data_IF_961012907534
#
_entry.id   IF_961012907534
#
_cell.length_a   1.000
_cell.length_b   1.000
_cell.length_c   1.000
_cell.angle_alpha   90.00
_cell.angle_beta   90.00
_cell.angle_gamma   90.00
#
_symmetry.space_group_name_H-M   'P 1'
#
loop_
_entity.id
_entity.type
_entity.pdbx_description
1 polymer ?
#
# COMPACT_ATOMS: atom_id res chain seq x y z
N UNK A 1 -10.28 8.19 19.36
CA UNK A 1 -8.92 7.37 18.87
C UNK A 1 -9.51 6.55 17.49
N UNK A 2 -9.13 6.86 16.31
CA UNK A 2 -9.41 6.31 14.83
C UNK A 2 -7.90 5.17 15.23
N UNK A 3 -7.99 4.01 15.38
CA UNK A 3 -7.19 2.82 15.11
C UNK A 3 -7.18 2.68 13.56
N UNK A 4 -6.17 3.17 12.99
CA UNK A 4 -5.67 2.86 11.60
C UNK A 4 -5.53 1.62 11.27
N UNK A 5 -6.66 0.53 11.27
CA UNK A 5 -7.20 -0.49 11.21
C UNK A 5 -6.23 -1.28 9.68
N UNK A 6 -5.91 -2.19 10.02
CA UNK A 6 -5.82 -3.32 8.51
C UNK A 6 -7.26 -2.45 7.40
N UNK A 7 -6.40 -2.53 6.11
CA UNK A 7 -7.57 -1.69 5.00
C UNK A 7 -8.13 -3.55 4.89
N UNK A 8 -8.42 -4.44 5.56
CA UNK A 8 -9.60 -5.63 4.88
C UNK A 8 -10.24 -5.09 5.83
N UNK A 9 -11.47 -4.94 4.93
CA UNK A 9 -12.76 -4.15 5.79
C UNK A 9 -13.89 -5.21 7.19
N UNK A 10 -13.67 -4.11 8.26
CA UNK A 10 -13.99 -5.37 9.39
C UNK A 10 -12.90 -5.83 10.55
N UNK A 11 -11.28 -5.82 10.09
CA UNK A 11 -10.83 -6.14 10.57
C UNK A 11 -9.99 -5.33 11.47
N UNK A 12 -9.68 -5.41 13.04
CA UNK A 12 -9.63 -4.55 14.01
C UNK A 12 -8.39 -4.60 14.45
N UNK A 13 -7.52 -5.71 14.14
CA UNK A 13 -6.07 -5.38 13.74
C UNK A 13 -4.95 -4.44 13.41
N UNK A 14 -4.03 -4.16 14.39
CA UNK A 14 -3.48 -2.90 13.46
C UNK A 14 -2.99 -3.47 12.21
N UNK A 15 -2.53 -2.69 11.05
CA UNK A 15 -1.69 -2.51 9.93
C UNK A 15 -0.43 -2.49 10.24
N UNK A 16 -0.12 -3.26 9.55
CA UNK A 16 1.76 -3.77 9.58
C UNK A 16 2.22 -3.68 8.38
N UNK A 17 2.12 -4.21 7.23
CA UNK A 17 2.87 -4.28 5.74
C UNK A 17 1.79 -3.93 4.95
N UNK A 18 1.86 -3.30 3.76
CA UNK A 18 1.25 -2.71 2.71
C UNK A 18 -0.53 -1.82 2.87
N UNK A 19 -0.71 -1.49 4.37
CA UNK A 19 -1.65 -1.54 5.12
C UNK A 19 -2.68 -2.46 5.52
N UNK A 20 -1.67 -3.67 5.18
CA UNK A 20 -2.63 -4.95 6.27
C UNK A 20 -2.37 -5.66 7.57
N UNK A 21 -3.35 -6.27 8.23
CA UNK A 21 -2.40 -7.36 9.40
C UNK A 21 -1.52 -8.16 8.47
N UNK A 22 -0.97 -8.90 9.73
CA UNK A 22 0.47 -9.90 9.22
C UNK A 22 -0.78 -11.08 8.57
N UNK A 23 -1.41 -11.17 8.98
CA UNK A 23 -2.66 -12.50 8.53
C UNK A 23 -3.20 -11.53 7.15
N UNK A 24 -4.12 -11.18 6.86
CA UNK A 24 -4.46 -10.76 5.88
C UNK A 24 -3.17 -10.51 4.33
N UNK A 25 -1.84 -9.44 4.87
CA UNK A 25 -0.81 -9.92 3.76
C UNK A 25 -0.07 -11.30 3.44
N UNK A 26 -0.73 -12.21 4.41
CA UNK A 26 0.10 -13.73 4.29
C UNK A 26 -0.95 -14.26 3.02
N UNK A 27 -2.38 -13.32 3.31
CA UNK A 27 -3.64 -14.16 2.14
C UNK A 27 -3.14 -13.56 1.14
N UNK A 28 -2.90 -12.36 0.99
CA UNK A 28 -3.15 -11.37 -0.38
C UNK A 28 -0.98 -12.07 -0.67
N UNK A 29 -0.32 -12.77 -0.45
CA UNK A 29 1.29 -13.44 -0.92
C UNK A 29 0.73 -14.31 -1.12
N UNK A 30 0.35 -15.21 -0.39
CA UNK A 30 -0.18 -16.07 -1.07
C UNK A 30 -0.88 -16.59 -2.37
N UNK A 31 -2.15 -15.10 -2.66
CA UNK A 31 -2.69 -15.28 -3.63
C UNK A 31 -1.58 -14.80 -4.91
N UNK A 32 -0.83 -13.68 -4.82
CA UNK A 32 0.22 -13.35 -5.58
C UNK A 32 1.08 -14.58 -5.61
N UNK A 33 1.98 -15.20 -5.16
CA UNK A 33 2.57 -16.61 -5.07
C UNK A 33 1.89 -17.36 -6.21
N UNK A 34 0.67 -17.20 -5.90
CA UNK A 34 -0.06 -18.51 -6.80
C UNK A 34 -0.66 -17.99 -8.30
N UNK A 35 0.05 -16.76 -8.36
CA UNK A 35 -0.29 -16.03 -9.66
C UNK A 35 -2.15 -15.43 -9.82
N UNK A 36 -2.72 -16.05 -9.06
CA UNK A 36 -4.36 -15.41 -8.90
C UNK A 36 -4.07 -14.02 -9.12
N UNK A 37 -3.46 -13.09 -8.61
CA UNK A 37 -3.25 -11.78 -8.47
C UNK A 37 -2.11 -11.42 -8.74
N UNK A 38 -1.72 -9.88 -9.00
CA UNK A 38 -0.33 -9.35 -8.52
C UNK A 38 -0.15 -8.29 -7.42
N UNK A 39 0.58 -7.54 -7.29
CA UNK A 39 0.78 -6.87 -5.95
C UNK A 39 0.03 -5.47 -7.14
N UNK A 40 0.23 -5.05 -7.92
CA UNK A 40 -0.02 -4.19 -8.99
C UNK A 40 -1.85 -4.00 -8.95
N UNK A 41 -2.32 -5.21 -9.33
CA UNK A 41 -3.91 -5.01 -9.30
C UNK A 41 -4.65 -4.75 -7.82
N UNK A 42 -3.60 -5.83 -7.27
CA UNK A 42 -4.23 -4.84 -5.41
C UNK A 42 -4.33 -3.84 -4.99
N UNK A 43 -3.33 -2.82 -5.72
CA UNK A 43 -2.98 -1.40 -5.54
C UNK A 43 -3.88 -0.58 -6.10
N UNK A 44 -3.61 -1.16 -7.14
CA UNK A 44 -5.26 -0.69 -8.13
C UNK A 44 -6.39 -0.52 -7.63
N UNK A 45 -6.64 -1.70 -6.87
CA UNK A 45 -8.37 -2.13 -6.32
C UNK A 45 -7.98 -1.42 -4.80
N UNK A 46 -7.12 -1.05 -4.65
CA UNK A 46 -7.27 0.36 -3.17
C UNK A 46 -7.22 -1.10 -1.61
N UNK A 47 -6.85 -2.21 -2.62
CA UNK A 47 -7.02 -3.25 -1.08
C UNK A 47 -5.50 -3.88 -0.34
N UNK A 48 -4.67 -2.95 -1.10
CA UNK A 48 -3.06 -2.82 -0.51
C UNK A 48 -2.57 -1.38 -0.38
N UNK A 49 -1.98 -0.86 0.22
CA UNK A 49 -1.32 0.19 -0.02
C UNK A 49 0.33 -0.19 -0.63
N UNK A 50 0.70 1.06 -1.58
CA UNK A 50 1.38 1.26 -2.77
C UNK A 50 2.92 0.84 -2.04
N UNK A 51 3.55 0.31 -2.56
CA UNK A 51 5.29 0.48 -1.81
C UNK A 51 5.54 1.92 -2.40
N UNK A 52 5.28 2.43 -1.14
CA UNK A 52 6.43 3.81 -1.10
C UNK A 52 7.06 3.21 -1.19
N UNK A 53 8.13 3.88 -2.09
CA UNK A 53 9.70 3.54 -1.61
C UNK A 53 9.92 4.75 -0.70
N UNK A 54 11.03 3.73 -0.29
CA UNK A 54 11.78 4.68 1.06
C UNK A 54 12.71 5.44 0.01
N UNK A 55 12.70 6.74 -0.58
CA UNK A 55 13.71 7.46 -1.19
C UNK A 55 14.70 7.83 -0.34
N UNK A 56 15.59 6.76 -0.54
CA UNK A 56 17.01 6.91 0.32
C UNK A 56 17.80 7.79 0.45
N UNK A 57 18.21 8.79 1.05
CA UNK A 57 18.72 10.14 1.10
C UNK A 57 19.66 10.45 0.63
N UNK A 58 20.37 9.16 -0.44
CA UNK A 58 20.88 9.71 -1.99
C UNK A 58 19.91 9.87 -3.32
N UNK A 59 18.89 8.70 -3.38
CA UNK A 59 17.89 9.06 -4.00
C UNK A 59 17.46 10.17 -4.54
N UNK A 60 17.26 11.11 -2.74
CA UNK A 60 16.46 12.53 -3.16
C UNK A 60 17.12 13.16 -3.92
N UNK A 61 18.78 13.14 -4.06
CA UNK A 61 19.25 14.06 -5.33
C UNK A 61 19.15 14.08 -6.64
N UNK A 62 18.50 12.78 -6.70
CA UNK A 62 18.22 12.29 -8.11
C UNK A 62 16.23 12.48 -8.64
N UNK A 63 15.80 12.69 -7.70
CA UNK A 63 14.25 12.93 -7.91
C UNK A 63 13.52 14.10 -7.14
N UNK A 64 14.85 15.29 -6.88
CA UNK A 64 14.00 16.30 -6.29
C UNK A 64 13.71 17.36 -7.69
N UNK A 65 12.39 16.57 -7.53
CA UNK A 65 11.72 17.34 -8.99
C UNK A 65 10.27 16.72 -9.24
N UNK A 66 9.54 17.62 -8.30
CA UNK A 66 8.17 17.90 -8.50
C UNK A 66 7.40 16.14 -8.40
N UNK A 67 6.94 15.35 -6.88
CA UNK A 67 5.58 14.84 -6.71
C UNK A 67 5.28 15.44 -5.48
N UNK A 68 4.61 16.46 -5.76
CA UNK A 68 3.37 16.78 -4.58
C UNK A 68 1.91 16.60 -4.95
N UNK A 69 2.16 15.10 -3.92
CA UNK A 69 0.56 14.26 -4.34
C UNK A 69 -0.22 15.30 -4.07
N UNK A 70 -0.93 16.09 -4.81
CA UNK A 70 -1.99 16.21 -5.34
C UNK A 70 -2.94 15.40 -6.10
N UNK A 71 -3.64 14.65 -5.51
CA UNK A 71 -4.67 13.68 -6.48
C UNK A 71 -5.71 14.37 -5.46
N UNK A 72 -6.28 15.04 -6.50
CA UNK A 72 -7.76 15.06 -6.19
C UNK A 72 -7.82 15.96 -7.70
N UNK A 73 -8.71 15.36 -8.67
CA UNK A 73 -8.92 15.59 -9.80
C UNK A 73 -10.83 16.04 -9.88
N UNK A 74 -10.77 17.72 -10.12
CA UNK A 74 -12.41 18.40 -10.87
C UNK A 74 -13.52 18.06 -9.76
N UNK A 75 -14.18 18.96 -9.66
CA UNK A 75 -14.79 19.90 -10.44
C UNK A 75 -15.05 21.16 -9.83
#
# INVERSE_FOLDING_TARGET
MIIEGCLFPGCPEPKKTRGLCSLHYTYAYRLVKRKQTTWEKLEQENKVSPKRGIISKSNKWFLEGEVEGEVNIKE
#
